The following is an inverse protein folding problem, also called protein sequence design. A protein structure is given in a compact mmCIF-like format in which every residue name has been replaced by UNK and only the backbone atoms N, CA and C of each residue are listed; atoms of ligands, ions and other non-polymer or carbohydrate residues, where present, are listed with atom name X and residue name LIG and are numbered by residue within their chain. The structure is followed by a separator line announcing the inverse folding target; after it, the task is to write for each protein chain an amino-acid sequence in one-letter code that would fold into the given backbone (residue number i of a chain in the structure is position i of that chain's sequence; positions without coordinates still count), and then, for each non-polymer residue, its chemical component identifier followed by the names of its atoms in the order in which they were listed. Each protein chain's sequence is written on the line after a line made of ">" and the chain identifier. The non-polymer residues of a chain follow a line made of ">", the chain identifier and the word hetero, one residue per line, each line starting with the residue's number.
data_IF_197585866728
#
_entry.id   IF_197585866728
#
_cell.length_a   1.000
_cell.length_b   1.000
_cell.length_c   1.000
_cell.angle_alpha   90.00
_cell.angle_beta   90.00
_cell.angle_gamma   90.00
#
_symmetry.space_group_name_H-M   'P 1'
#
loop_
_entity.id
_entity.type
_entity.pdbx_description
1 polymer ?
#
# COMPACT_ATOMS: atom_id res chain seq x y z
N UNK A 1 -10.65 -2.87 22.66
CA UNK A 1 -11.08 -2.28 21.91
C UNK A 1 -10.68 -0.76 21.74
N UNK A 2 -10.99 -0.51 20.23
CA UNK A 2 -10.29 0.94 19.60
C UNK A 2 -11.02 1.61 20.70
N UNK A 3 -10.16 3.01 20.97
CA UNK A 3 -10.58 3.86 21.44
C UNK A 3 -10.54 5.48 20.46
N UNK A 4 -11.20 5.13 19.28
CA UNK A 4 -11.44 5.86 18.17
C UNK A 4 -12.31 7.03 18.88
N UNK A 5 -12.44 7.97 18.38
CA UNK A 5 -13.59 8.93 18.03
C UNK A 5 -14.27 8.42 17.09
N UNK A 6 -15.43 8.07 17.56
CA UNK A 6 -16.45 7.70 16.38
C UNK A 6 -16.28 7.76 15.03
N UNK A 7 -16.88 8.69 14.93
CA UNK A 7 -16.91 9.38 13.78
C UNK A 7 -15.47 9.32 12.68
N UNK A 8 -14.82 9.84 13.05
CA UNK A 8 -13.58 10.85 12.39
C UNK A 8 -12.97 9.06 12.14
N UNK A 9 -12.30 8.41 13.44
CA UNK A 9 -11.58 7.12 13.12
C UNK A 9 -12.65 6.27 12.59
N UNK A 10 -13.52 5.89 12.89
CA UNK A 10 -14.32 5.26 11.73
C UNK A 10 -14.05 5.39 10.07
N UNK A 11 -14.12 6.54 9.70
CA UNK A 11 -14.30 7.03 8.42
C UNK A 11 -12.46 7.30 8.00
N UNK A 12 -11.60 7.03 8.74
CA UNK A 12 -10.19 6.79 8.54
C UNK A 12 -9.68 5.65 7.92
N UNK A 13 -10.52 4.89 9.32
CA UNK A 13 -10.35 3.27 9.25
C UNK A 13 -10.95 2.55 7.85
N UNK A 14 -11.90 3.39 7.33
CA UNK A 14 -12.53 2.87 6.26
C UNK A 14 -11.57 2.91 4.79
N UNK A 15 -11.17 4.28 4.78
CA UNK A 15 -10.12 4.63 3.91
C UNK A 15 -9.20 4.23 3.79
N UNK A 16 -8.39 4.05 4.91
CA UNK A 16 -7.01 2.98 4.89
C UNK A 16 -7.27 1.56 4.15
N UNK A 17 -8.77 0.97 4.83
CA UNK A 17 -8.77 -0.52 4.12
C UNK A 17 -8.98 -0.32 3.13
N UNK A 18 -9.58 0.43 2.07
CA UNK A 18 -9.79 0.89 0.68
C UNK A 18 -8.34 1.11 0.04
N UNK A 19 -7.56 1.62 0.72
CA UNK A 19 -6.26 2.36 0.37
C UNK A 19 -5.27 0.82 0.02
N UNK A 20 -5.51 0.18 1.67
CA UNK A 20 -4.75 -1.30 1.82
C UNK A 20 -4.97 -2.54 0.60
N UNK A 21 -6.75 -2.60 0.55
CA UNK A 21 -6.92 -3.49 -0.78
C UNK A 21 -6.51 -3.17 -1.96
N UNK A 22 -6.59 -1.99 -2.50
CA UNK A 22 -6.45 -1.27 -3.52
C UNK A 22 -4.87 -1.46 -3.86
N UNK A 23 -3.94 -1.54 -2.98
CA UNK A 23 -2.22 -1.27 -3.16
C UNK A 23 -2.30 -3.48 -3.39
N UNK A 24 -2.74 -3.99 -2.55
CA UNK A 24 -2.91 -5.90 -2.43
C UNK A 24 -3.29 -6.15 -3.84
N UNK A 25 -4.53 -5.69 -4.40
CA UNK A 25 -5.22 -5.85 -5.77
C UNK A 25 -3.80 -5.67 -7.12
N UNK A 26 -3.05 -4.89 -6.89
CA UNK A 26 -2.67 -4.14 -7.86
C UNK A 26 -1.66 -4.77 -8.08
N UNK A 27 -0.99 -5.11 -6.69
CA UNK A 27 0.58 -5.86 -6.59
C UNK A 27 0.37 -7.31 -6.55
N UNK A 28 -1.27 -7.73 -6.22
CA UNK A 28 -1.19 -9.26 -7.19
C UNK A 28 -1.67 -9.18 -8.34
N UNK A 29 -1.83 -8.46 -9.01
CA UNK A 29 -1.75 -8.31 -10.01
C UNK A 29 -0.72 -8.20 -11.24
N UNK A 30 0.40 -7.16 -10.48
CA UNK A 30 1.82 -7.22 -10.97
C UNK A 30 2.33 -8.80 -11.13
N UNK A 31 2.46 -9.16 -10.32
CA UNK A 31 2.90 -10.38 -9.98
C UNK A 31 2.45 -11.86 -11.00
N UNK A 32 0.81 -11.56 -10.81
CA UNK A 32 0.30 -12.21 -11.44
C UNK A 32 0.75 -12.32 -13.27
N UNK A 33 0.86 -11.35 -14.26
CA UNK A 33 1.53 -10.13 -15.54
C UNK A 33 2.85 -10.67 -15.31
N UNK A 34 3.75 -10.90 -14.50
CA UNK A 34 5.35 -11.43 -14.47
C UNK A 34 5.35 -12.49 -14.36
N UNK A 35 4.00 -13.07 -13.80
CA UNK A 35 4.55 -15.02 -13.90
C UNK A 35 3.61 -15.52 -15.30
N UNK A 36 2.99 -14.76 -16.02
CA UNK A 36 2.24 -15.09 -17.32
C UNK A 36 3.52 -14.87 -18.10
N UNK A 37 4.41 -13.75 -18.07
CA UNK A 37 5.86 -13.70 -19.05
C UNK A 37 6.81 -14.64 -18.49
N UNK A 38 6.62 -14.60 -17.35
CA UNK A 38 7.74 -15.68 -17.08
C UNK A 38 7.80 -17.05 -17.44
N UNK A 39 6.26 -17.48 -17.45
CA UNK A 39 6.10 -18.36 -17.65
C UNK A 39 5.87 -19.39 -19.12
N UNK A 40 5.90 -17.84 -20.11
CA UNK A 40 6.21 -17.59 -21.62
C UNK A 40 7.27 -17.77 -21.92
N UNK A 41 8.30 -17.63 -21.30
CA UNK A 41 10.21 -17.52 -21.27
C UNK A 41 10.61 -19.22 -21.18
N UNK A 42 9.68 -20.27 -20.70
CA UNK A 42 9.90 -21.35 -19.93
C UNK A 42 10.70 -21.33 -18.76
N UNK A 43 10.17 -20.60 -17.62
CA UNK A 43 10.36 -20.31 -16.52
C UNK A 43 9.07 -21.25 -15.49
N UNK A 44 9.30 -22.11 -14.48
CA UNK A 44 8.52 -23.00 -14.32
C UNK A 44 8.06 -23.07 -12.50
N UNK A 45 7.50 -22.03 -12.45
CA UNK A 45 7.34 -22.01 -10.70
C UNK A 45 5.66 -21.80 -10.44
N UNK A 46 5.59 -21.72 -9.77
CA UNK A 46 4.01 -21.53 -8.76
C UNK A 46 3.89 -20.48 -8.22
N UNK A 47 2.88 -19.54 -8.68
CA UNK A 47 2.92 -17.95 -8.24
C UNK A 47 2.48 -18.18 -6.70
N UNK A 48 2.51 -19.12 -6.05
CA UNK A 48 1.99 -18.97 -5.14
C UNK A 48 3.47 -18.99 -4.13
N UNK A 49 4.17 -19.12 -4.50
CA UNK A 49 5.62 -18.72 -3.87
C UNK A 49 6.16 -17.33 -3.75
N UNK A 50 4.90 -16.36 -4.00
CA UNK A 50 5.50 -14.90 -3.74
C UNK A 50 4.22 -14.54 -3.01
N UNK A 51 3.38 -14.98 -2.79
CA UNK A 51 2.21 -14.94 -1.73
C UNK A 51 2.58 -13.57 -0.22
N UNK A 52 3.52 -14.30 0.50
CA UNK A 52 4.15 -13.74 1.49
C UNK A 52 4.10 -11.98 0.92
N UNK A 53 4.68 -12.10 0.02
CA UNK A 53 4.92 -10.56 -0.82
C UNK A 53 4.28 -9.40 -1.43
N UNK A 54 3.23 -10.03 -1.78
CA UNK A 54 1.53 -9.46 -2.14
C UNK A 54 0.68 -8.95 -0.76
N UNK A 55 1.16 -9.20 0.32
CA UNK A 55 0.04 -9.12 0.99
C UNK A 55 0.52 -7.58 1.41
N UNK A 56 -0.69 -6.54 1.88
CA UNK A 56 -0.29 -5.50 2.53
C UNK A 56 -1.16 -5.14 3.36
N UNK A 57 -0.16 -4.64 4.34
CA UNK A 57 -0.72 -4.47 6.07
C UNK A 57 -0.73 -3.55 6.38
N UNK A 58 -1.45 -2.53 7.22
CA UNK A 58 -1.29 -1.30 7.80
C UNK A 58 -1.34 -1.74 9.45
N UNK A 59 -0.26 -0.95 9.97
CA UNK A 59 -0.49 -0.66 11.42
C UNK A 59 -0.29 0.81 11.45
N UNK A 60 -1.20 0.96 12.23
CA UNK A 60 -1.84 2.32 12.82
C UNK A 60 -0.63 2.46 14.43
N UNK A 61 -0.53 3.84 14.32
CA UNK A 61 0.41 4.59 15.05
C UNK A 61 -0.35 5.51 15.71
N UNK A 62 -0.02 6.21 16.19
CA UNK A 62 -0.92 7.73 17.20
C UNK A 62 -0.57 8.46 16.28
N UNK A 63 0.25 8.80 15.06
CA UNK A 63 0.05 10.18 14.15
C UNK A 63 -0.06 10.01 12.43
N UNK A 64 0.69 8.00 12.49
CA UNK A 64 0.59 8.01 11.39
C UNK A 64 0.55 6.29 11.01
N UNK A 65 0.13 6.04 9.81
CA UNK A 65 -0.26 4.38 9.83
C UNK A 65 0.66 4.20 8.85
N UNK A 66 1.39 3.02 9.36
CA UNK A 66 2.22 2.33 8.18
C UNK A 66 1.55 1.68 7.24
N UNK A 67 1.82 1.79 6.05
CA UNK A 67 1.91 0.86 5.20
C UNK A 67 2.46 -0.30 4.47
N UNK A 68 2.82 -1.24 4.76
CA UNK A 68 3.85 -2.27 4.32
C UNK A 68 3.38 -3.02 3.37
N UNK A 69 4.32 -3.68 2.66
CA UNK A 69 4.28 -4.51 1.44
C UNK A 69 4.81 -5.67 1.48
N UNK A 70 4.39 -7.16 1.85
CA UNK A 70 5.13 -8.04 2.37
C UNK A 70 5.59 -7.70 3.94
N UNK A 71 6.88 -8.08 3.71
CA UNK A 71 7.67 -7.56 4.85
C UNK A 71 8.38 -6.35 4.51
N UNK A 72 8.26 -5.25 4.00
CA UNK A 72 8.47 -3.74 3.42
C UNK A 72 8.00 -3.01 3.85
N UNK A 73 8.49 -1.80 4.60
CA UNK A 73 7.29 -0.28 4.66
C UNK A 73 7.71 0.26 3.63
N UNK A 74 6.52 0.70 2.73
CA UNK A 74 6.23 1.28 1.87
C UNK A 74 5.74 2.77 1.69
N UNK A 75 4.65 3.09 2.59
CA UNK A 75 3.92 4.59 2.54
C UNK A 75 4.01 4.59 4.15
N UNK A 76 3.64 6.06 4.60
CA UNK A 76 2.92 6.62 6.12
C UNK A 76 2.00 7.10 5.68
N UNK A 77 0.91 7.40 6.30
CA UNK A 77 0.10 7.92 6.01
C UNK A 77 -0.67 8.81 7.18
N UNK A 78 -0.68 10.21 6.87
CA UNK A 78 -0.66 11.06 8.05
C UNK A 78 -2.21 10.92 8.59
N UNK A 79 -2.51 10.85 9.85
CA UNK A 79 -3.68 10.61 10.48
C UNK A 79 -4.64 11.57 10.45
N UNK A 80 -4.13 12.92 10.82
CA UNK A 80 -4.92 14.23 10.76
C UNK A 80 -4.96 14.61 8.97
N UNK A 81 -5.00 14.26 8.01
CA UNK A 81 -5.00 14.99 7.18
C UNK A 81 -5.48 13.69 6.03
N UNK A 82 -5.17 12.88 6.45
CA UNK A 82 -5.03 11.37 4.74
C UNK A 82 -4.19 11.70 4.21
N UNK A 83 -3.03 12.07 4.55
CA UNK A 83 -1.85 12.46 3.21
C UNK A 83 -1.20 11.44 3.17
N UNK A 84 -0.58 10.69 1.96
CA UNK A 84 0.43 10.08 1.68
C UNK A 84 1.36 10.09 1.92
N UNK A 85 2.15 9.31 2.08
CA UNK A 85 4.34 9.93 2.06
C UNK A 85 4.64 8.77 2.26
N UNK A 86 5.98 9.37 1.10
CA UNK A 86 6.75 7.44 0.60
C UNK A 86 7.66 7.94 2.49
N UNK A 87 8.68 6.80 2.26
CA UNK A 87 9.42 6.33 3.41
C UNK A 87 10.76 6.91 3.31
N UNK A 88 11.51 6.99 4.06
CA UNK A 88 13.07 7.09 3.94
C UNK A 88 13.83 5.65 4.38
N UNK A 89 12.96 5.41 5.79
CA UNK A 89 13.37 3.83 6.20
C UNK A 89 11.72 3.83 7.03
N UNK A 90 12.03 2.68 7.73
CA UNK A 90 10.96 1.93 8.05
C UNK A 90 10.56 2.73 9.31
N UNK A 91 9.26 3.47 8.90
CA UNK A 91 8.92 4.23 10.06
C UNK A 91 9.27 5.74 10.26
N UNK A 92 10.14 5.92 9.26
CA UNK A 92 10.42 7.07 8.91
C UNK A 92 10.29 8.00 7.97
N UNK A 93 9.26 9.00 8.21
CA UNK A 93 8.41 9.38 6.71
C UNK A 93 9.57 10.50 5.95
N UNK A 94 9.16 10.56 4.33
CA UNK A 94 9.96 10.99 3.72
C UNK A 94 8.73 12.38 2.89
N UNK A 95 9.05 13.25 3.77
CA UNK A 95 7.78 14.32 3.17
C UNK A 95 8.05 14.91 1.73
N UNK A 96 9.22 14.56 1.05
CA UNK A 96 9.71 15.00 -0.48
C UNK A 96 8.45 13.69 -1.44
N UNK A 97 8.59 13.05 -0.91
CA UNK A 97 7.34 12.17 -1.42
C UNK A 97 6.38 11.92 -1.36
N UNK A 98 5.11 12.98 -1.72
CA UNK A 98 3.97 12.92 -1.11
C UNK A 98 3.46 12.26 -2.19
N UNK A 99 1.94 11.61 -2.46
CA UNK A 99 1.16 10.62 -3.23
C UNK A 99 0.05 11.42 -3.23
N UNK A 100 -0.34 12.96 -2.91
CA UNK A 100 -1.66 12.52 -2.35
C UNK A 100 -2.40 12.17 -1.36
N UNK A 101 -3.83 11.89 -1.33
CA UNK A 101 -4.45 11.93 0.34
C UNK A 101 -4.95 10.35 -0.50
N UNK A 102 -6.14 10.13 1.13
CA UNK A 102 -6.51 8.86 0.71
C UNK A 102 -7.78 9.28 -0.02
N UNK A 103 -8.04 10.81 -0.39
CA UNK A 103 -9.26 10.32 -1.40
C UNK A 103 -8.96 10.49 -2.57
N UNK A 104 -7.83 10.37 -3.08
CA UNK A 104 -7.42 10.06 -4.44
C UNK A 104 -6.48 9.30 -4.81
N UNK A 105 -6.63 8.02 -4.13
CA UNK A 105 -5.80 6.51 -4.30
C UNK A 105 -6.13 6.27 -6.10
N UNK A 106 -7.41 7.08 -6.48
CA UNK A 106 -7.30 6.07 -7.90
C UNK A 106 -6.52 7.11 -9.04
N UNK A 107 -5.78 7.82 -8.26
CA UNK A 107 -4.50 8.91 -9.51
C UNK A 107 -3.82 8.17 -9.04
N UNK A 108 -3.52 6.93 -8.67
CA UNK A 108 -2.39 6.80 -8.78
C UNK A 108 -1.89 4.95 -8.69
N UNK A 109 -0.52 4.39 -9.36
CA UNK A 109 -0.45 3.06 -9.66
C UNK A 109 0.39 2.55 -8.52
N UNK A 110 -0.11 2.15 -7.54
CA UNK A 110 0.27 1.27 -6.41
C UNK A 110 1.10 0.11 -6.82
N UNK A 111 1.14 -0.70 -7.75
CA UNK A 111 2.01 -1.65 -7.87
C UNK A 111 3.18 -2.20 -7.69
N UNK A 112 3.78 -1.14 -8.07
CA UNK A 112 5.26 -0.87 -7.97
C UNK A 112 5.84 -0.36 -6.31
N UNK A 113 7.21 -0.38 -6.34
CA UNK A 113 8.07 -0.52 -5.58
C UNK A 113 7.21 1.38 -4.50
N UNK A 114 7.79 2.24 -5.86
CA UNK A 114 7.11 3.32 -5.41
C UNK A 114 5.79 3.67 -6.35
N UNK A 115 4.61 4.63 -6.05
CA UNK A 115 3.36 4.65 -7.04
C UNK A 115 3.79 5.54 -7.77
N UNK A 116 3.36 5.34 -8.98
CA UNK A 116 3.16 6.31 -10.19
C UNK A 116 1.80 6.92 -10.58
N UNK A 117 2.35 7.83 -11.28
CA UNK A 117 1.13 9.19 -11.70
C UNK A 117 0.56 7.25 -12.67
N UNK A 118 -0.96 7.40 -12.33
CA UNK A 118 -1.88 6.64 -13.54
C UNK A 118 -1.86 7.39 -14.53
N UNK A 119 -1.90 6.56 -16.03
CA UNK A 119 -2.04 7.31 -17.06
C UNK A 119 -3.29 7.79 -17.46
#
# INVERSE_FOLDING_TARGET
>A
MTNYPAKSRCGMNAKLETFRAMIEAQTRQRYADEWKRDQARGMNYDLSVHEPQMVCTIKLGRKYANVDVGSSGRYMVELATGAIYGIKGYGVIHRGHYYGTLDTIADWDWSDYRAQAAA
#
